data_IF_598092567120
#
_entry.id   IF_598092567120
#
_cell.length_a   1.000
_cell.length_b   1.000
_cell.length_c   1.000
_cell.angle_alpha   90.00
_cell.angle_beta   90.00
_cell.angle_gamma   90.00
#
_symmetry.space_group_name_H-M   'P 1'
#
loop_
_entity.id
_entity.type
_entity.pdbx_description
1 polymer ?
#
# COMPACT_ATOMS: atom_id res chain seq x y z
N UNK A 1 -127.29 22.61 -76.80
CA UNK A 1 -126.40 23.50 -76.31
C UNK A 1 -125.28 22.95 -75.25
N UNK A 2 -125.24 21.83 -74.15
CA UNK A 2 -124.31 21.14 -73.94
C UNK A 2 -123.31 20.67 -74.77
N UNK A 3 -123.16 19.97 -75.90
CA UNK A 3 -122.67 19.76 -77.05
C UNK A 3 -121.89 20.89 -77.92
N UNK A 4 -121.90 22.12 -77.61
CA UNK A 4 -120.86 23.19 -78.28
C UNK A 4 -120.14 23.39 -76.83
N UNK A 5 -120.18 23.60 -75.65
CA UNK A 5 -119.54 23.79 -74.12
C UNK A 5 -118.44 22.98 -74.18
N UNK A 6 -118.77 22.01 -74.86
CA UNK A 6 -117.47 20.63 -74.90
C UNK A 6 -116.34 20.94 -75.98
N UNK A 7 -116.95 20.96 -77.00
CA UNK A 7 -115.80 21.29 -78.09
C UNK A 7 -115.14 22.79 -77.97
N UNK A 8 -115.32 23.81 -77.27
CA UNK A 8 -114.76 24.77 -77.11
C UNK A 8 -113.87 24.12 -75.85
N UNK A 9 -114.16 23.55 -74.83
CA UNK A 9 -112.65 22.98 -73.71
C UNK A 9 -111.93 22.33 -74.85
N UNK A 10 -112.28 21.35 -75.43
CA UNK A 10 -110.97 20.61 -76.39
C UNK A 10 -110.14 21.55 -77.14
N UNK A 11 -110.68 22.54 -77.84
CA UNK A 11 -110.26 23.60 -78.55
C UNK A 11 -109.27 24.05 -77.79
N UNK A 12 -109.31 24.44 -76.42
CA UNK A 12 -108.19 25.30 -75.57
C UNK A 12 -107.63 24.20 -75.06
N UNK A 13 -107.80 22.98 -75.02
CA UNK A 13 -107.08 21.52 -74.84
C UNK A 13 -105.91 21.46 -75.62
N UNK A 14 -106.00 21.36 -76.95
CA UNK A 14 -104.85 21.37 -77.66
C UNK A 14 -104.30 22.32 -78.32
N UNK A 15 -105.46 23.55 -77.97
CA UNK A 15 -104.09 24.83 -78.88
C UNK A 15 -103.08 24.81 -77.64
N UNK A 16 -103.64 24.93 -76.19
CA UNK A 16 -102.12 25.15 -75.15
C UNK A 16 -101.31 23.57 -74.94
N UNK A 17 -101.79 22.81 -75.71
CA UNK A 17 -100.39 21.16 -75.91
C UNK A 17 -100.12 21.90 -77.42
N UNK A 18 -100.39 22.35 -78.26
CA UNK A 18 -100.21 22.53 -79.76
C UNK A 18 -100.11 24.28 -80.10
N UNK A 19 -99.38 24.69 -79.47
CA UNK A 19 -99.29 26.06 -79.49
C UNK A 19 -99.14 26.49 -81.19
N UNK A 20 -99.36 26.05 -81.92
CA UNK A 20 -99.11 26.43 -83.77
C UNK A 20 -100.46 25.62 -84.24
N UNK A 21 -101.15 24.74 -83.56
CA UNK A 21 -102.31 24.13 -84.29
C UNK A 21 -103.85 25.33 -84.57
N UNK A 22 -103.63 26.74 -83.33
CA UNK A 22 -104.89 27.74 -83.47
C UNK A 22 -105.90 27.06 -83.97
N UNK A 23 -106.52 26.06 -83.62
CA UNK A 23 -108.03 25.78 -83.85
C UNK A 23 -108.62 26.74 -82.84
N UNK A 24 -110.02 27.11 -83.82
CA UNK A 24 -111.16 28.08 -83.61
C UNK A 24 -112.24 27.44 -83.73
N UNK A 25 -113.25 28.05 -83.53
CA UNK A 25 -114.84 27.22 -83.11
C UNK A 25 -115.13 27.87 -84.39
N UNK A 26 -114.88 29.06 -85.28
CA UNK A 26 -115.35 29.23 -86.78
C UNK A 26 -114.91 28.19 -87.60
N UNK A 27 -113.71 27.75 -87.43
CA UNK A 27 -113.66 27.09 -88.70
C UNK A 27 -114.29 25.65 -88.43
N UNK A 28 -115.00 24.79 -87.42
CA UNK A 28 -116.52 23.98 -87.41
C UNK A 28 -117.11 24.09 -87.61
N UNK A 29 -117.81 25.36 -87.61
CA UNK A 29 -119.17 25.96 -88.03
C UNK A 29 -119.72 26.03 -89.43
N UNK A 30 -118.56 27.11 -90.04
CA UNK A 30 -118.68 27.04 -91.54
C UNK A 30 -118.32 26.58 -92.77
N UNK A 31 -119.19 26.09 -93.71
CA UNK A 31 -118.67 25.33 -94.55
C UNK A 31 -117.89 25.40 -95.11
N UNK A 32 -117.17 26.34 -95.75
CA UNK A 32 -115.50 26.98 -96.51
C UNK A 32 -114.45 26.27 -95.70
N UNK A 33 -114.47 26.64 -94.04
CA UNK A 33 -113.09 26.36 -93.46
C UNK A 33 -112.91 24.96 -93.18
N UNK A 34 -114.09 24.23 -93.27
CA UNK A 34 -113.58 22.67 -92.85
C UNK A 34 -112.88 21.55 -93.37
N UNK A 35 -112.29 22.66 -94.91
CA UNK A 35 -110.68 21.77 -95.06
C UNK A 35 -109.53 21.95 -94.34
N UNK A 36 -109.52 22.94 -93.41
CA UNK A 36 -108.74 23.18 -92.22
C UNK A 36 -108.27 22.09 -91.05
N UNK A 37 -109.86 21.54 -91.00
CA UNK A 37 -110.28 20.88 -89.78
C UNK A 37 -109.69 19.39 -89.79
N UNK A 38 -109.65 18.87 -91.11
CA UNK A 38 -109.04 17.57 -91.59
C UNK A 38 -107.52 17.25 -90.98
N UNK A 39 -106.80 18.55 -91.54
CA UNK A 39 -105.50 18.59 -91.39
C UNK A 39 -105.08 18.99 -89.99
N UNK A 40 -105.79 19.46 -89.39
CA UNK A 40 -105.54 19.53 -87.93
C UNK A 40 -105.80 18.63 -87.23
N UNK A 41 -106.95 18.49 -87.07
CA UNK A 41 -106.55 17.13 -86.38
C UNK A 41 -106.20 15.83 -87.19
N UNK A 42 -105.89 15.78 -88.08
CA UNK A 42 -104.42 14.57 -88.25
C UNK A 42 -102.99 14.64 -88.18
N UNK A 43 -102.65 16.21 -87.92
CA UNK A 43 -101.70 16.58 -86.71
C UNK A 43 -101.63 16.26 -86.13
N UNK A 44 -102.50 16.54 -85.03
CA UNK A 44 -102.67 15.43 -83.76
C UNK A 44 -102.69 14.55 -83.36
N UNK A 45 -103.16 13.66 -84.34
CA UNK A 45 -103.09 12.17 -84.64
C UNK A 45 -101.85 11.76 -85.00
N UNK A 46 -101.17 12.20 -85.69
CA UNK A 46 -99.52 12.02 -86.28
C UNK A 46 -98.72 12.21 -84.96
N UNK A 47 -99.14 13.09 -84.27
CA UNK A 47 -98.20 13.90 -83.01
C UNK A 47 -98.45 12.71 -81.94
N UNK A 48 -99.86 11.92 -82.08
CA UNK A 48 -100.04 10.89 -80.64
C UNK A 48 -99.43 9.58 -81.03
N UNK A 49 -99.47 9.04 -82.53
CA UNK A 49 -98.99 7.88 -82.58
C UNK A 49 -97.82 8.20 -83.08
N UNK A 50 -96.85 8.81 -83.63
CA UNK A 50 -95.08 8.86 -83.70
C UNK A 50 -94.48 9.65 -82.59
N UNK A 51 -94.96 10.81 -81.39
CA UNK A 51 -94.33 11.07 -80.58
C UNK A 51 -93.38 12.51 -81.61
N UNK A 52 -92.31 12.91 -80.69
CA UNK A 52 -91.58 13.71 -81.51
C UNK A 52 -90.92 13.41 -82.41
N UNK A 53 -90.74 12.22 -82.84
CA UNK A 53 -89.99 12.17 -83.84
C UNK A 53 -91.18 11.80 -84.79
N UNK A 54 -91.98 12.72 -85.30
CA UNK A 54 -92.95 13.45 -86.62
C UNK A 54 -91.62 13.29 -87.57
N UNK A 55 -92.03 12.57 -88.28
CA UNK A 55 -91.32 12.52 -89.58
C UNK A 55 -91.94 14.02 -90.34
N UNK A 56 -91.46 15.45 -89.99
CA UNK A 56 -91.53 16.51 -90.68
C UNK A 56 -91.25 16.74 -92.06
N UNK A 57 -92.47 16.10 -93.04
CA UNK A 57 -92.61 16.12 -93.91
C UNK A 57 -92.27 14.47 -94.75
N UNK A 58 -92.70 13.57 -94.81
CA UNK A 58 -93.57 12.85 -95.85
C UNK A 58 -95.09 13.56 -96.51
N UNK A 59 -94.24 14.58 -97.19
CA UNK A 59 -94.63 15.27 -98.48
C UNK A 59 -94.38 13.98 -99.42
N UNK A 60 -95.00 12.94 -99.36
CA UNK A 60 -94.99 12.78 -100.60
C UNK A 60 -95.29 13.52 -102.16
N UNK A 61 -94.26 13.99 -102.82
CA UNK A 61 -93.75 14.69 -103.63
C UNK A 61 -94.48 13.70 -104.58
N UNK A 62 -96.15 14.36 -104.89
CA UNK A 62 -96.40 13.60 -106.44
C UNK A 62 -96.00 15.33 -107.09
N UNK A 63 -95.06 14.29 -108.04
CA UNK A 63 -94.31 15.57 -108.77
C UNK A 63 -95.33 16.47 -109.88
N UNK A 64 -95.34 17.59 -110.12
CA UNK A 64 -95.78 18.69 -110.37
C UNK A 64 -96.26 18.49 -111.75
N UNK A 65 -97.01 17.07 -112.03
CA UNK A 65 -98.26 17.14 -113.49
C UNK A 65 -99.53 17.47 -113.13
N UNK A 66 -99.66 17.39 -111.72
CA UNK A 66 -101.24 17.80 -111.24
C UNK A 66 -101.34 19.26 -110.33
N UNK A 67 -102.27 19.91 -110.65
CA UNK A 67 -103.04 21.24 -110.22
C UNK A 67 -103.04 21.07 -108.59
N UNK A 68 -102.23 22.07 -108.08
CA UNK A 68 -102.34 21.98 -106.42
C UNK A 68 -103.47 21.60 -105.74
N UNK A 69 -104.80 21.71 -106.70
CA UNK A 69 -105.97 22.15 -105.91
C UNK A 69 -106.22 20.24 -105.73
N UNK A 70 -105.72 19.40 -106.80
CA UNK A 70 -105.39 17.91 -107.22
C UNK A 70 -104.96 16.92 -105.66
N UNK A 71 -103.22 17.56 -105.84
CA UNK A 71 -102.81 17.30 -104.71
C UNK A 71 -103.48 17.55 -103.48
N UNK A 72 -103.67 18.87 -102.97
CA UNK A 72 -104.11 19.09 -101.77
C UNK A 72 -105.39 17.98 -101.27
N UNK A 73 -106.42 18.22 -102.70
CA UNK A 73 -107.47 16.95 -102.52
C UNK A 73 -106.93 15.70 -101.88
N UNK A 74 -106.17 15.11 -102.57
CA UNK A 74 -105.71 13.32 -102.38
C UNK A 74 -104.86 13.35 -101.07
N UNK A 75 -103.95 14.19 -100.66
CA UNK A 75 -103.57 14.42 -99.48
C UNK A 75 -104.58 14.43 -97.91
N UNK A 76 -105.65 15.20 -98.51
CA UNK A 76 -107.54 15.26 -97.64
C UNK A 76 -107.70 13.79 -97.61
N UNK A 77 -108.16 12.99 -98.80
CA UNK A 77 -108.46 12.37 -98.71
C UNK A 77 -108.02 10.64 -97.74
N UNK A 78 -106.25 11.40 -98.16
CA UNK A 78 -105.84 10.49 -97.48
C UNK A 78 -105.71 10.70 -96.01
N UNK A 79 -105.42 12.07 -95.21
CA UNK A 79 -105.64 12.21 -93.85
C UNK A 79 -107.24 11.73 -93.40
N UNK A 80 -107.93 12.09 -93.95
CA UNK A 80 -109.50 12.28 -93.64
C UNK A 80 -109.61 10.33 -93.45
N UNK A 81 -109.40 9.30 -94.33
CA UNK A 81 -108.94 7.80 -94.37
C UNK A 81 -108.42 7.75 -93.23
N UNK A 82 -106.64 8.20 -92.80
CA UNK A 82 -106.33 7.53 -91.72
C UNK A 82 -106.94 8.00 -90.42
N UNK A 83 -107.80 9.40 -90.37
CA UNK A 83 -108.70 9.68 -89.15
C UNK A 83 -109.83 8.80 -89.39
N UNK A 84 -110.11 8.46 -90.00
CA UNK A 84 -111.47 7.72 -89.96
C UNK A 84 -111.47 5.84 -89.71
N UNK A 85 -110.19 5.65 -89.94
CA UNK A 85 -109.70 4.20 -89.38
C UNK A 85 -109.35 4.65 -87.90
N UNK A 86 -108.65 5.23 -87.56
CA UNK A 86 -108.39 5.63 -86.31
C UNK A 86 -109.87 5.89 -85.28
N UNK A 87 -110.63 6.56 -85.91
CA UNK A 87 -112.10 6.51 -85.11
C UNK A 87 -112.92 5.58 -85.49
N UNK A 88 -112.89 4.33 -86.42
CA UNK A 88 -113.62 3.58 -86.40
C UNK A 88 -112.96 2.09 -85.15
N UNK A 89 -111.66 2.47 -85.06
CA UNK A 89 -110.93 1.32 -84.19
C UNK A 89 -111.62 1.90 -82.86
N UNK A 90 -111.48 3.08 -82.39
CA UNK A 90 -111.99 3.95 -81.52
C UNK A 90 -113.51 4.17 -80.67
N UNK A 91 -113.66 3.85 -81.25
CA UNK A 91 -115.41 4.27 -81.55
C UNK A 91 -115.98 2.42 -81.66
N UNK A 92 -115.37 1.49 -82.12
CA UNK A 92 -115.63 0.19 -82.11
C UNK A 92 -116.81 0.21 -83.40
N UNK A 93 -116.99 0.85 -84.58
CA UNK A 93 -118.06 0.99 -85.50
C UNK A 93 -117.57 0.81 -86.44
N UNK A 94 -117.27 0.11 -87.81
CA UNK A 94 -117.01 0.56 -88.78
C UNK A 94 -118.20 0.75 -89.25
N UNK A 95 -117.87 2.10 -89.75
CA UNK A 95 -119.30 3.07 -90.47
C UNK A 95 -118.36 3.69 -91.32
N UNK A 96 -119.10 3.46 -92.82
CA UNK A 96 -118.25 4.21 -94.30
C UNK A 96 -118.71 5.50 -94.29
N UNK A 97 -119.93 5.82 -93.55
CA UNK A 97 -120.40 7.48 -93.45
C UNK A 97 -119.57 7.89 -92.59
N UNK A 98 -118.87 7.51 -91.67
CA UNK A 98 -117.74 8.08 -90.94
C UNK A 98 -116.87 8.86 -92.12
N UNK A 99 -116.45 8.29 -92.72
CA UNK A 99 -115.36 8.86 -93.86
C UNK A 99 -116.17 10.33 -94.52
N UNK A 100 -117.23 9.95 -94.85
CA UNK A 100 -118.33 11.58 -95.75
C UNK A 100 -118.29 12.62 -94.60
N UNK A 101 -118.89 12.32 -93.05
CA UNK A 101 -118.90 13.00 -91.63
C UNK A 101 -117.50 13.82 -91.57
N UNK A 102 -116.33 13.97 -92.27
CA UNK A 102 -115.68 14.64 -92.27
C UNK A 102 -115.68 16.00 -92.92
N UNK A 103 -116.21 15.67 -94.20
CA UNK A 103 -116.52 16.52 -95.39
C UNK A 103 -117.65 18.01 -95.03
N UNK A 104 -118.68 17.03 -93.93
CA UNK A 104 -120.14 17.36 -93.52
C UNK A 104 -119.99 17.29 -91.73
N UNK A 105 -118.97 17.75 -90.57
CA UNK A 105 -119.17 17.12 -89.48
C UNK A 105 -120.07 17.99 -88.84
N UNK A 106 -120.75 17.19 -88.35
CA UNK A 106 -121.76 17.68 -86.44
C UNK A 106 -121.09 17.44 -85.69
N UNK A 107 -121.80 18.26 -84.70
CA UNK A 107 -121.23 18.38 -83.48
C UNK A 107 -120.53 17.37 -82.75
N UNK A 108 -121.66 16.21 -82.79
CA UNK A 108 -121.49 14.97 -82.29
C UNK A 108 -120.15 14.05 -82.72
N UNK A 109 -119.99 14.25 -84.02
CA UNK A 109 -118.86 13.80 -84.76
C UNK A 109 -117.76 14.46 -84.37
N UNK A 110 -117.39 16.00 -84.01
CA UNK A 110 -116.18 16.59 -84.34
C UNK A 110 -116.16 16.30 -82.44
N UNK A 111 -117.09 16.32 -82.07
CA UNK A 111 -116.49 15.29 -80.47
C UNK A 111 -116.26 14.28 -80.42
N UNK A 112 -116.77 13.33 -81.01
CA UNK A 112 -116.00 11.71 -81.33
C UNK A 112 -114.54 12.00 -81.54
N UNK A 113 -114.11 13.18 -82.73
CA UNK A 113 -112.61 12.95 -83.34
C UNK A 113 -112.29 13.71 -82.44
N UNK A 114 -112.40 14.54 -81.36
CA UNK A 114 -111.78 15.07 -80.29
C UNK A 114 -111.23 14.05 -79.04
N UNK A 115 -112.22 13.06 -78.20
CA UNK A 115 -112.31 12.41 -77.94
C UNK A 115 -111.13 10.98 -78.07
N UNK A 116 -111.44 10.61 -78.93
CA UNK A 116 -110.56 9.67 -80.06
C UNK A 116 -108.73 10.40 -79.96
N UNK A 117 -108.73 11.65 -80.66
CA UNK A 117 -107.15 12.03 -80.05
C UNK A 117 -106.23 12.31 -78.79
N UNK A 118 -107.39 13.02 -77.91
CA UNK A 118 -106.89 13.06 -76.64
C UNK A 118 -107.04 11.69 -75.92
N UNK A 119 -107.78 10.69 -76.20
CA UNK A 119 -107.21 9.36 -75.70
C UNK A 119 -106.01 8.60 -75.81
N UNK A 120 -105.79 8.78 -77.31
CA UNK A 120 -104.46 8.70 -78.15
C UNK A 120 -103.18 9.38 -77.59
N UNK A 121 -103.32 10.55 -76.99
CA UNK A 121 -102.40 11.45 -76.59
C UNK A 121 -102.09 10.89 -75.05
N UNK A 122 -103.23 10.27 -74.52
CA UNK A 122 -102.95 9.90 -72.91
C UNK A 122 -102.20 8.64 -73.00
N UNK A 123 -102.63 7.60 -73.91
CA UNK A 123 -102.01 6.79 -74.09
C UNK A 123 -100.57 6.57 -74.73
N UNK A 124 -100.19 7.92 -75.33
CA UNK A 124 -98.75 7.89 -76.20
C UNK A 124 -98.26 8.24 -75.24
N UNK A 125 -98.51 9.28 -74.04
CA UNK A 125 -97.65 9.65 -72.42
C UNK A 125 -97.21 9.07 -71.51
N UNK A 126 -98.20 7.81 -71.85
CA UNK A 126 -98.20 6.65 -70.70
C UNK A 126 -96.88 5.66 -71.04
N UNK A 127 -96.99 5.23 -72.45
CA UNK A 127 -96.20 4.58 -72.63
C UNK A 127 -94.64 5.30 -73.44
N UNK A 128 -94.44 6.46 -73.38
CA UNK A 128 -93.12 7.54 -73.79
C UNK A 128 -92.67 6.97 -72.33
N UNK A 129 -93.37 7.33 -70.97
CA UNK A 129 -92.61 7.16 -69.62
C UNK A 129 -91.68 5.51 -69.40
N UNK A 130 -92.65 4.38 -69.75
CA UNK A 130 -92.43 3.60 -69.56
C UNK A 130 -91.43 3.07 -70.68
N UNK A 131 -91.44 3.55 -71.63
CA UNK A 131 -89.93 3.20 -72.60
C UNK A 131 -88.81 3.93 -71.87
N UNK A 132 -89.56 5.38 -71.43
CA UNK A 132 -87.60 5.84 -70.58
C UNK A 132 -86.95 5.28 -69.89
N UNK A 133 -88.10 4.45 -68.69
CA UNK A 133 -88.04 3.04 -67.98
C UNK A 133 -86.71 2.28 -68.16
N UNK A 134 -87.44 1.62 -69.05
CA UNK A 134 -86.48 0.34 -70.00
C UNK A 134 -85.55 0.99 -70.05
N UNK A 135 -85.48 1.82 -71.03
CA UNK A 135 -83.95 2.55 -71.42
C UNK A 135 -82.74 2.39 -70.82
N UNK A 136 -83.34 3.13 -69.13
CA UNK A 136 -82.44 3.13 -67.92
C UNK A 136 -81.70 1.62 -67.35
N UNK A 137 -83.01 0.75 -67.35
CA UNK A 137 -82.92 -0.55 -66.87
C UNK A 137 -81.78 -1.57 -68.09
N UNK A 138 -81.91 -1.11 -68.66
CA UNK A 138 -80.84 -1.73 -70.23
C UNK A 138 -79.70 -1.14 -69.81
N UNK A 139 -79.76 0.48 -69.98
CA UNK A 139 -78.24 0.95 -70.14
C UNK A 139 -77.20 0.06 -68.65
N UNK A 140 -77.47 0.19 -67.58
CA UNK A 140 -77.33 -0.28 -66.53
C UNK A 140 -77.21 -2.13 -66.91
N UNK A 141 -77.94 -2.73 -66.91
CA UNK A 141 -77.59 -3.92 -67.12
C UNK A 141 -76.18 -4.03 -68.16
N UNK A 142 -75.59 -3.10 -69.42
CA UNK A 142 -75.02 -3.68 -70.01
C UNK A 142 -73.60 -3.26 -69.34
N UNK A 143 -73.46 -1.96 -68.57
CA UNK A 143 -72.39 -1.70 -67.51
C UNK A 143 -71.88 -2.88 -66.69
N UNK A 144 -72.93 -3.34 -66.22
CA UNK A 144 -72.85 -5.03 -65.21
C UNK A 144 -72.15 -5.68 -65.97
N UNK A 145 -72.66 -6.21 -67.38
CA UNK A 145 -71.66 -7.09 -67.97
C UNK A 145 -70.28 -6.76 -68.72
N UNK A 146 -69.99 -5.53 -68.80
CA UNK A 146 -68.78 -4.91 -69.24
C UNK A 146 -67.67 -5.63 -67.87
N UNK A 147 -68.05 -5.42 -66.68
CA UNK A 147 -67.92 -5.11 -65.65
C UNK A 147 -67.41 -7.11 -65.45
N UNK A 148 -68.03 -7.86 -65.59
CA UNK A 148 -68.42 -9.40 -65.61
C UNK A 148 -67.38 -9.66 -66.55
N UNK A 149 -67.46 -9.13 -67.68
CA UNK A 149 -66.01 -9.61 -68.88
C UNK A 149 -64.52 -9.27 -68.26
N UNK A 150 -64.47 -8.19 -67.65
CA UNK A 150 -62.83 -7.82 -67.96
C UNK A 150 -62.63 -8.64 -66.46
N UNK A 151 -63.53 -9.07 -65.47
CA UNK A 151 -63.10 -9.92 -64.47
C UNK A 151 -62.97 -11.54 -65.02
N UNK A 152 -63.46 -11.68 -65.81
CA UNK A 152 -63.55 -13.32 -66.60
C UNK A 152 -62.30 -13.23 -67.38
N UNK A 153 -61.79 -12.37 -67.95
CA UNK A 153 -60.42 -12.10 -68.81
C UNK A 153 -59.04 -12.05 -67.71
N UNK A 154 -59.25 -11.12 -66.84
CA UNK A 154 -58.21 -11.63 -65.68
C UNK A 154 -57.89 -13.08 -65.20
N UNK A 155 -59.29 -13.74 -64.91
CA UNK A 155 -59.42 -15.22 -64.06
C UNK A 155 -58.94 -16.03 -65.43
N UNK A 156 -59.01 -15.74 -66.33
CA UNK A 156 -58.27 -17.07 -67.49
C UNK A 156 -56.77 -16.71 -68.00
N UNK A 157 -56.52 -15.54 -68.11
CA UNK A 157 -54.88 -15.22 -67.57
C UNK A 157 -53.94 -15.92 -66.40
N UNK A 158 -54.46 -16.04 -65.13
CA UNK A 158 -54.33 -16.47 -64.17
C UNK A 158 -54.20 -17.75 -64.42
N UNK A 159 -55.36 -18.55 -65.05
CA UNK A 159 -55.43 -19.79 -65.28
C UNK A 159 -55.17 -20.49 -66.42
N UNK A 160 -53.95 -19.58 -67.29
CA UNK A 160 -53.59 -19.92 -68.34
C UNK A 160 -51.87 -20.78 -67.96
N UNK A 161 -51.70 -21.58 -67.16
CA UNK A 161 -50.28 -22.26 -66.53
C UNK A 161 -50.95 -23.34 -66.78
N UNK A 162 -50.53 -24.39 -67.53
CA UNK A 162 -50.89 -25.76 -66.97
C UNK A 162 -50.76 -26.20 -65.74
N UNK A 163 -51.88 -26.62 -65.21
CA UNK A 163 -51.49 -27.35 -63.34
C UNK A 163 -50.22 -28.22 -63.73
N UNK A 164 -50.03 -28.92 -64.74
CA UNK A 164 -48.88 -29.54 -64.58
C UNK A 164 -47.53 -29.00 -64.19
N UNK A 165 -47.44 -27.54 -64.85
CA UNK A 165 -46.49 -26.97 -64.31
C UNK A 165 -46.67 -26.35 -63.03
N UNK A 166 -47.83 -25.64 -62.81
CA UNK A 166 -47.81 -25.20 -61.52
C UNK A 166 -47.17 -26.04 -60.26
N UNK A 167 -47.97 -27.41 -60.58
CA UNK A 167 -47.89 -28.96 -59.74
C UNK A 167 -46.20 -28.94 -59.47
N UNK A 168 -45.09 -29.16 -60.81
CA UNK A 168 -43.85 -29.04 -60.59
C UNK A 168 -43.34 -28.01 -59.89
N UNK A 169 -43.41 -27.21 -60.21
CA UNK A 169 -43.18 -25.51 -59.27
C UNK A 169 -43.11 -25.64 -58.15
N UNK A 170 -44.16 -26.01 -57.61
CA UNK A 170 -44.60 -26.18 -56.33
C UNK A 170 -43.68 -27.52 -55.73
N UNK A 171 -43.56 -28.47 -56.25
CA UNK A 171 -42.54 -29.80 -56.01
C UNK A 171 -41.20 -29.02 -56.02
N UNK A 172 -40.79 -28.18 -56.74
CA UNK A 172 -39.24 -28.19 -56.81
C UNK A 172 -39.35 -27.02 -55.52
N UNK A 173 -39.79 -26.14 -55.69
CA UNK A 173 -40.18 -24.96 -54.17
C UNK A 173 -39.66 -25.80 -53.01
N UNK A 174 -40.96 -26.68 -52.98
CA UNK A 174 -40.89 -27.75 -51.71
C UNK A 174 -39.89 -28.41 -51.68
N UNK A 175 -39.06 -29.03 -52.79
CA UNK A 175 -38.21 -29.84 -52.68
C UNK A 175 -36.69 -28.97 -52.02
N UNK A 176 -36.49 -27.92 -52.67
CA UNK A 176 -35.50 -26.62 -52.52
C UNK A 176 -35.77 -25.93 -50.86
N UNK A 177 -37.21 -26.34 -49.93
CA UNK A 177 -37.02 -25.78 -48.60
C UNK A 177 -36.65 -26.94 -47.74
N UNK A 178 -36.76 -28.53 -48.26
CA UNK A 178 -36.62 -29.56 -47.47
C UNK A 178 -35.38 -29.33 -47.41
N UNK A 179 -34.21 -29.08 -49.08
CA UNK A 179 -33.33 -29.48 -48.47
C UNK A 179 -32.05 -28.12 -47.51
N UNK A 180 -32.73 -26.89 -47.70
CA UNK A 180 -32.25 -26.36 -46.54
C UNK A 180 -32.46 -26.59 -45.52
N UNK A 181 -33.94 -26.86 -45.33
CA UNK A 181 -33.56 -27.47 -43.56
C UNK A 181 -33.15 -28.74 -43.62
N UNK A 182 -32.37 -29.55 -43.98
CA UNK A 182 -31.34 -30.19 -43.92
C UNK A 182 -30.47 -29.51 -43.67
N UNK A 183 -30.02 -28.70 -44.09
CA UNK A 183 -28.53 -27.65 -43.90
C UNK A 183 -28.31 -27.19 -43.19
N UNK A 184 -29.84 -26.66 -42.87
CA UNK A 184 -29.77 -25.83 -41.71
C UNK A 184 -30.02 -26.81 -40.31
N UNK A 185 -29.91 -27.68 -40.15
CA UNK A 185 -30.45 -28.87 -38.90
C UNK A 185 -29.20 -29.58 -39.20
N UNK A 186 -28.34 -29.90 -40.15
CA UNK A 186 -26.72 -30.29 -40.39
C UNK A 186 -25.72 -29.20 -39.46
N UNK A 187 -26.46 -28.31 -39.50
CA UNK A 187 -25.57 -26.82 -39.26
C UNK A 187 -25.54 -26.25 -38.26
N UNK A 188 -27.08 -26.97 -37.08
CA UNK A 188 -27.05 -26.62 -35.76
C UNK A 188 -26.54 -28.00 -35.32
N UNK A 189 -26.72 -29.07 -35.73
CA UNK A 189 -25.92 -30.24 -35.02
C UNK A 189 -24.29 -30.21 -34.87
N UNK A 190 -23.65 -29.44 -35.87
CA UNK A 190 -22.11 -29.25 -35.96
C UNK A 190 -22.05 -28.31 -34.65
N UNK A 191 -22.77 -27.15 -34.88
CA UNK A 191 -22.60 -26.02 -33.79
C UNK A 191 -22.99 -26.69 -32.43
N UNK A 192 -23.81 -27.48 -32.36
CA UNK A 192 -24.18 -27.71 -30.75
C UNK A 192 -22.79 -28.93 -30.48
N UNK A 193 -22.34 -29.74 -31.31
CA UNK A 193 -21.22 -30.14 -31.06
C UNK A 193 -19.94 -29.27 -30.94
N UNK A 194 -19.62 -28.59 -31.64
CA UNK A 194 -18.48 -27.34 -31.05
C UNK A 194 -18.73 -27.37 -29.70
N UNK A 195 -20.08 -26.55 -29.70
CA UNK A 195 -20.63 -25.38 -28.21
C UNK A 195 -19.63 -26.90 -27.04
N UNK A 196 -20.09 -28.15 -27.34
CA UNK A 196 -20.11 -28.91 -26.29
C UNK A 196 -18.57 -29.40 -26.14
N UNK A 197 -17.76 -29.29 -27.48
CA UNK A 197 -16.65 -29.47 -27.21
C UNK A 197 -16.03 -28.34 -25.94
N UNK A 198 -16.27 -27.05 -26.88
CA UNK A 198 -15.76 -25.86 -25.96
C UNK A 198 -16.21 -25.91 -24.56
N UNK A 199 -17.43 -26.76 -24.66
CA UNK A 199 -17.33 -26.47 -22.92
C UNK A 199 -16.86 -27.59 -21.99
N UNK A 200 -16.75 -28.82 -22.28
CA UNK A 200 -15.62 -29.90 -22.15
C UNK A 200 -14.21 -28.77 -21.85
N UNK A 201 -13.71 -28.07 -22.69
CA UNK A 201 -12.16 -27.85 -22.89
C UNK A 201 -12.55 -26.55 -21.22
N UNK A 202 -12.87 -25.86 -21.66
CA UNK A 202 -13.43 -24.96 -20.25
C UNK A 202 -13.83 -25.36 -19.09
N UNK A 203 -14.23 -26.65 -18.86
CA UNK A 203 -14.48 -27.32 -18.07
C UNK A 203 -12.86 -27.80 -17.05
N UNK A 204 -12.27 -28.71 -18.42
CA UNK A 204 -11.03 -28.96 -17.87
C UNK A 204 -9.89 -27.72 -17.77
N UNK A 205 -9.74 -26.54 -18.51
CA UNK A 205 -9.11 -25.41 -17.96
C UNK A 205 -9.30 -24.76 -16.65
N UNK A 206 -10.39 -24.99 -16.26
CA UNK A 206 -11.24 -24.05 -14.43
C UNK A 206 -10.91 -25.47 -13.70
N UNK A 207 -10.77 -26.94 -13.56
CA UNK A 207 -9.65 -27.51 -13.25
C UNK A 207 -8.55 -27.59 -12.54
N UNK A 208 -7.75 -27.26 -14.00
CA UNK A 208 -6.56 -27.10 -13.72
C UNK A 208 -6.33 -25.34 -13.38
N UNK A 209 -7.32 -24.83 -13.02
CA UNK A 209 -6.74 -23.26 -12.73
C UNK A 209 -6.97 -23.46 -11.21
N UNK A 210 -8.25 -24.41 -10.89
CA UNK A 210 -8.24 -24.97 -8.89
C UNK A 210 -6.92 -25.45 -8.91
N UNK A 211 -6.82 -26.43 -9.36
CA UNK A 211 -5.29 -26.88 -9.12
C UNK A 211 -4.44 -25.89 -8.43
N UNK A 212 -4.11 -25.22 -9.58
CA UNK A 212 -3.10 -24.06 -9.39
C UNK A 212 -3.41 -23.01 -8.25
N UNK A 213 -4.62 -22.73 -7.54
CA UNK A 213 -5.06 -21.77 -7.23
C UNK A 213 -4.91 -22.39 -5.73
N UNK A 214 -5.34 -23.78 -5.44
CA UNK A 214 -4.95 -24.47 -4.05
C UNK A 214 -3.24 -24.92 -3.95
N UNK A 215 -2.91 -24.74 -4.90
CA UNK A 215 -1.04 -25.05 -4.87
C UNK A 215 -0.58 -23.57 -4.37
N UNK A 216 -0.74 -22.25 -5.09
CA UNK A 216 -0.50 -21.25 -4.83
C UNK A 216 -0.90 -20.86 -3.07
N UNK A 217 -2.13 -21.28 -2.80
CA UNK A 217 -2.08 -21.32 -1.40
C UNK A 217 -1.50 -22.00 -0.23
N UNK A 218 -1.08 -22.79 -0.80
CA UNK A 218 0.06 -23.88 -0.29
C UNK A 218 1.15 -23.30 0.22
N UNK A 219 1.48 -22.68 -1.16
CA UNK A 219 2.83 -22.01 -1.15
C UNK A 219 3.12 -20.70 -0.32
N UNK A 220 1.80 -20.10 -0.20
CA UNK A 220 1.54 -18.85 0.52
C UNK A 220 1.47 -18.95 2.05
N UNK A 221 1.37 -20.74 2.50
CA UNK A 221 0.89 -21.00 3.72
C UNK A 221 2.92 -21.11 4.37
N UNK A 222 2.84 -22.14 3.11
CA UNK A 222 4.27 -22.67 3.53
C UNK A 222 5.39 -21.06 4.02
N UNK A 223 5.22 -20.07 2.95
CA UNK A 223 5.96 -18.62 3.17
C UNK A 223 5.56 -17.90 4.49
N UNK A 224 4.56 -17.96 4.91
CA UNK A 224 4.21 -17.93 6.31
C UNK A 224 4.80 -18.42 7.39
N UNK A 225 4.43 -19.53 7.34
CA UNK A 225 5.62 -20.81 8.13
C UNK A 225 6.87 -20.63 8.34
N UNK A 226 7.48 -20.54 6.88
CA UNK A 226 8.70 -20.00 7.11
C UNK A 226 8.99 -18.42 7.45
N UNK A 227 8.48 -17.61 7.06
CA UNK A 227 8.83 -16.26 7.93
C UNK A 227 8.51 -16.31 9.43
N UNK A 228 7.39 -16.87 9.94
CA UNK A 228 7.67 -16.91 11.08
C UNK A 228 8.31 -17.84 11.74
N UNK A 229 9.44 -18.95 11.41
CA UNK A 229 10.06 -19.22 11.95
C UNK A 229 11.55 -18.53 11.85
N UNK A 230 11.45 -18.05 11.26
CA UNK A 230 12.77 -17.14 10.69
C UNK A 230 12.42 -16.50 11.90
N UNK A 231 11.29 -15.21 12.43
CA UNK A 231 11.41 -14.31 12.97
C UNK A 231 11.41 -15.10 14.42
N UNK A 232 11.03 -16.49 15.03
CA UNK A 232 11.47 -16.66 15.97
C UNK A 232 12.87 -17.35 16.42
N UNK A 233 13.66 -17.75 15.02
CA UNK A 233 15.18 -17.90 15.19
C UNK A 233 15.38 -16.79 15.67
N UNK A 234 15.60 -15.36 14.82
CA UNK A 234 15.93 -14.28 15.59
C UNK A 234 15.87 -14.10 16.49
N UNK A 235 14.30 -14.14 17.04
CA UNK A 235 14.38 -13.73 18.64
C UNK A 235 15.21 -14.78 19.81
N UNK A 236 15.18 -16.00 18.80
CA UNK A 236 16.12 -16.62 20.08
C UNK A 236 17.60 -16.22 20.02
N UNK A 237 18.28 -15.43 19.26
CA UNK A 237 19.98 -15.34 18.79
C UNK A 237 19.73 -14.00 19.38
N UNK A 238 18.80 -12.96 19.13
CA UNK A 238 18.97 -11.87 19.55
C UNK A 238 19.34 -11.59 21.13
N UNK A 239 18.75 -12.03 21.43
CA UNK A 239 19.11 -11.85 23.40
C UNK A 239 20.27 -12.68 23.94
N UNK A 240 20.49 -14.08 23.05
CA UNK A 240 21.87 -14.47 23.23
C UNK A 240 23.29 -13.65 22.82
N UNK A 241 23.07 -12.82 21.41
CA UNK A 241 24.33 -12.15 21.25
C UNK A 241 24.54 -10.18 22.43
N UNK A 242 22.83 -10.18 22.92
CA UNK A 242 22.90 -9.30 23.48
C UNK A 242 23.36 -9.16 25.13
N UNK A 243 23.24 -10.68 25.55
CA UNK A 243 23.76 -11.56 26.69
C UNK A 243 25.52 -11.54 26.60
N UNK A 244 25.82 -12.11 25.51
CA UNK A 244 27.45 -12.04 25.07
C UNK A 244 27.93 -10.85 25.02
N UNK A 245 27.16 -9.45 24.36
CA UNK A 245 27.64 -8.28 24.49
C UNK A 245 27.82 -7.70 25.98
N UNK A 246 26.78 -7.74 26.49
CA UNK A 246 27.12 -7.96 28.30
C UNK A 246 28.31 -8.14 28.63
N UNK A 247 28.32 -9.43 28.91
CA UNK A 247 29.43 -10.82 29.26
C UNK A 247 30.75 -9.97 28.76
N UNK A 248 30.82 -10.07 27.45
CA UNK A 248 31.84 -9.41 27.33
C UNK A 248 32.52 -7.71 27.84
N UNK A 249 31.50 -6.73 27.87
CA UNK A 249 31.58 -5.99 29.01
C UNK A 249 32.06 -5.83 30.43
N UNK A 250 31.57 -6.75 31.10
CA UNK A 250 31.64 -7.34 32.39
C UNK A 250 33.12 -7.54 32.32
N UNK A 251 33.36 -8.72 31.58
CA UNK A 251 35.10 -8.79 31.27
C UNK A 251 36.13 -8.09 31.29
N UNK A 252 35.65 -7.36 30.18
CA UNK A 252 36.79 -6.12 30.14
C UNK A 252 36.65 -4.62 31.72
N UNK A 253 35.40 -4.78 32.17
CA UNK A 253 35.95 -3.73 33.27
C UNK A 253 36.41 -5.15 34.62
N UNK A 254 36.62 -6.10 34.52
CA UNK A 254 37.13 -7.12 35.22
C UNK A 254 38.48 -7.03 35.08
N UNK A 255 38.99 -6.89 33.69
CA UNK A 255 40.19 -6.64 32.94
C UNK A 255 40.84 -5.84 33.80
N UNK A 256 40.42 -4.84 33.41
CA UNK A 256 40.89 -3.30 34.13
C UNK A 256 41.04 -3.09 35.29
N UNK A 257 40.24 -3.68 36.07
CA UNK A 257 40.41 -3.96 37.49
C UNK A 257 41.67 -4.73 37.81
N UNK A 258 41.90 -5.76 37.74
CA UNK A 258 43.17 -6.80 37.63
C UNK A 258 44.77 -6.09 36.85
N UNK A 259 43.79 -5.55 36.03
CA UNK A 259 45.81 -4.39 35.23
C UNK A 259 45.51 -3.01 36.69
N UNK A 260 44.23 -2.61 37.43
CA UNK A 260 44.47 -1.25 37.84
C UNK A 260 45.69 -2.34 39.61
N UNK A 261 45.12 -3.07 39.86
CA UNK A 261 45.55 -3.74 40.96
C UNK A 261 47.19 -4.43 40.73
N UNK A 262 47.17 -4.99 39.70
CA UNK A 262 48.64 -5.21 38.59
C UNK A 262 49.80 -3.92 38.73
N UNK A 263 49.27 -2.93 38.69
CA UNK A 263 50.00 -1.58 38.54
C UNK A 263 50.24 -1.25 39.62
N UNK A 264 49.00 -1.69 40.60
CA UNK A 264 49.25 -1.17 42.38
C UNK A 264 51.01 -1.78 42.76
N UNK A 265 50.61 -3.41 42.35
CA UNK A 265 51.45 -3.79 42.61
C UNK A 265 52.91 -3.87 42.15
N UNK A 266 52.62 -3.67 41.42
CA UNK A 266 54.23 -3.34 40.38
C UNK A 266 54.95 -1.67 40.86
N UNK A 267 53.88 -0.87 41.55
CA UNK A 267 54.28 0.52 41.94
C UNK A 267 54.73 0.04 43.70
N UNK A 268 54.30 -0.78 44.23
CA UNK A 268 54.91 -1.68 45.32
C UNK A 268 56.12 -2.22 45.67
N UNK A 269 56.22 -2.93 44.40
CA UNK A 269 57.48 -3.61 43.87
C UNK A 269 58.52 -2.59 43.99
N UNK A 270 58.51 -1.42 43.16
CA UNK A 270 59.20 0.07 42.67
C UNK A 270 59.94 0.24 44.11
N UNK A 271 58.55 0.54 45.33
CA UNK A 271 58.69 1.07 46.08
C UNK A 271 59.53 0.19 47.06
N UNK A 272 59.58 -1.39 47.17
CA UNK A 272 60.37 -1.97 48.40
C UNK A 272 61.46 -2.10 47.43
N UNK A 273 62.23 -2.20 45.97
CA UNK A 273 63.72 -2.17 45.59
C UNK A 273 64.14 -0.57 46.04
N UNK A 274 63.23 0.80 46.37
CA UNK A 274 63.73 1.74 46.96
C UNK A 274 64.24 1.57 48.27
N UNK A 275 63.58 0.70 48.74
CA UNK A 275 63.51 0.66 50.31
C UNK A 275 65.05 -0.60 50.50
N UNK A 276 65.23 -1.33 49.77
CA UNK A 276 66.10 -2.64 49.47
C UNK A 276 67.24 -1.46 49.61
N UNK A 277 67.53 -0.66 48.69
CA UNK A 277 68.98 0.47 48.13
C UNK A 277 68.83 1.08 49.21
N UNK A 278 68.11 1.90 50.19
CA UNK A 278 68.39 2.82 51.16
C UNK A 278 68.82 1.98 52.03
N UNK A 279 68.29 0.89 52.40
CA UNK A 279 69.22 -0.54 53.78
C UNK A 279 70.41 -0.59 53.12
N UNK A 280 70.78 -0.67 51.74
CA UNK A 280 72.04 -1.12 51.68
C UNK A 280 73.08 -0.05 51.84
N UNK A 281 72.22 1.10 51.58
CA UNK A 281 73.42 2.88 52.04
C UNK A 281 73.48 2.58 53.56
N UNK A 282 72.48 2.55 54.02
CA UNK A 282 72.40 2.73 55.91
C UNK A 282 73.58 1.41 56.27
N UNK A 283 73.56 -0.02 55.60
CA UNK A 283 74.40 -0.54 56.15
C UNK A 283 75.87 -0.18 55.74
N UNK A 284 76.06 0.09 54.48
CA UNK A 284 77.46 0.50 54.51
C UNK A 284 78.15 1.72 55.07
N UNK A 285 77.06 2.40 55.60
CA UNK A 285 77.15 3.80 56.51
C UNK A 285 77.48 3.12 57.78
N UNK A 286 76.54 2.45 58.51
CA UNK A 286 76.96 1.40 59.62
C UNK A 286 78.33 0.73 59.75
N UNK A 287 78.80 -0.02 58.67
CA UNK A 287 80.42 -0.50 58.53
C UNK A 287 81.35 0.41 58.42
N UNK A 288 81.18 1.73 57.83
CA UNK A 288 81.52 2.62 57.52
C UNK A 288 82.56 3.10 59.58
N UNK A 289 80.96 3.85 60.16
CA UNK A 289 81.29 3.90 61.37
C UNK A 289 81.97 3.03 62.75
N UNK A 290 81.38 1.84 62.21
CA UNK A 290 81.95 0.75 63.38
C UNK A 290 83.46 0.89 62.37
N UNK A 291 83.86 1.59 61.80
CA UNK A 291 85.54 0.94 61.67
C UNK A 291 86.06 2.11 62.13
N UNK A 292 85.48 3.25 61.93
CA UNK A 292 85.51 5.01 62.67
C UNK A 292 85.77 4.46 64.01
N UNK A 293 84.41 3.95 64.91
CA UNK A 293 84.60 3.81 66.26
C UNK A 293 85.78 2.41 66.92
N UNK A 294 85.79 1.45 66.25
CA UNK A 294 87.01 0.99 66.28
C UNK A 294 88.22 1.74 65.93
N UNK A 295 88.98 2.67 65.49
CA UNK A 295 90.08 3.27 65.45
C UNK A 295 90.05 4.09 66.74
N UNK A 296 88.93 4.68 66.85
CA UNK A 296 88.86 5.62 68.39
C UNK A 296 88.74 5.04 69.15
N UNK A 297 88.43 3.88 69.53
CA UNK A 297 88.00 2.71 70.97
C UNK A 297 89.94 2.21 70.85
N UNK A 298 90.89 2.34 69.87
CA UNK A 298 92.47 2.03 69.79
C UNK A 298 92.83 3.16 70.42
N UNK A 299 92.55 4.26 69.46
CA UNK A 299 93.40 5.52 70.21
C UNK A 299 92.77 5.93 71.45
N UNK A 300 91.62 5.65 72.14
CA UNK A 300 91.55 6.04 73.47
C UNK A 300 92.11 4.58 74.42
N UNK A 301 92.39 4.00 74.37
CA UNK A 301 93.23 2.54 74.73
C UNK A 301 95.06 3.06 74.74
N UNK A 302 95.14 3.92 74.33
CA UNK A 302 96.57 4.38 73.89
C UNK A 302 97.05 5.32 74.93
N UNK A 303 96.12 6.60 74.72
CA UNK A 303 95.50 7.35 75.69
C UNK A 303 95.66 6.73 77.12
N UNK A 304 94.89 5.61 77.40
CA UNK A 304 94.43 5.30 79.01
C UNK A 304 96.41 4.87 79.38
N UNK A 305 96.99 4.48 78.69
CA UNK A 305 98.00 3.84 78.51
C UNK A 305 99.32 5.03 79.12
N UNK A 306 98.93 5.93 78.51
CA UNK A 306 99.86 7.43 78.42
C UNK A 306 99.42 7.99 79.57
N UNK A 307 98.06 7.93 80.20
CA UNK A 307 97.63 8.84 81.69
C UNK A 307 98.09 7.73 82.65
N UNK A 308 98.00 6.28 82.40
CA UNK A 308 98.63 5.69 83.56
C UNK A 308 99.99 6.41 83.82
N UNK A 309 100.99 6.36 82.77
CA UNK A 309 102.52 6.39 82.70
C UNK A 309 102.50 8.24 83.59
N UNK A 310 101.76 8.91 82.86
CA UNK A 310 101.82 10.45 83.72
C UNK A 310 101.14 9.99 85.30
N UNK A 311 100.49 9.29 86.05
CA UNK A 311 99.66 9.36 86.91
C UNK A 311 101.17 8.74 87.33
N UNK A 312 102.29 7.66 87.30
CA UNK A 312 103.32 7.06 87.91
C UNK A 312 104.30 8.50 87.80
N UNK A 313 104.27 8.83 86.71
CA UNK A 313 105.08 10.38 86.82
C UNK A 313 105.15 11.28 87.99
N UNK A 314 103.99 11.59 88.04
CA UNK A 314 103.29 12.87 89.02
C UNK A 314 103.66 11.69 90.60
N UNK A 315 103.45 10.43 90.92
CA UNK A 315 103.52 10.02 92.10
C UNK A 315 105.33 10.00 92.40
N UNK A 316 106.62 9.73 91.20
CA UNK A 316 107.70 9.92 91.37
C UNK A 316 107.78 11.29 91.50
N UNK A 317 107.20 12.24 91.11
CA UNK A 317 107.83 14.18 91.88
C UNK A 317 107.80 13.93 92.95
N UNK A 318 106.45 13.62 93.09
CA UNK A 318 105.82 13.83 94.61
C UNK A 318 106.68 13.60 95.48
N UNK A 319 107.39 11.94 95.35
CA UNK A 319 108.19 11.42 96.17
C UNK A 319 109.74 12.10 96.16
N UNK A 320 110.23 12.53 94.73
CA UNK A 320 111.41 13.39 94.97
C UNK A 320 111.09 14.87 95.49
N UNK A 321 109.84 15.57 95.58
CA UNK A 321 109.71 16.64 96.69
C UNK A 321 109.14 16.25 97.73
N UNK A 322 108.70 14.96 98.58
CA UNK A 322 109.17 14.69 99.83
C UNK A 322 110.63 14.87 100.17
N UNK A 323 111.48 14.03 99.71
CA UNK A 323 112.42 13.96 99.68
C UNK A 323 113.52 15.18 99.73
N UNK A 324 113.25 15.98 98.96
CA UNK A 324 113.88 17.09 98.99
C UNK A 324 113.56 18.20 100.24
N UNK A 325 112.40 18.32 100.79
CA UNK A 325 112.04 18.74 101.82
C UNK A 325 112.44 18.11 103.30
N UNK A 326 113.24 16.63 103.22
CA UNK A 326 113.28 15.90 104.21
C UNK A 326 114.39 16.57 104.40
N UNK A 327 115.67 16.41 102.79
CA UNK A 327 117.16 16.65 103.15
C UNK A 327 117.57 18.18 103.20
N UNK A 328 116.37 19.09 103.40
CA UNK A 328 116.70 20.82 103.19
C UNK A 328 116.55 20.75 104.69
N UNK A 329 115.38 19.72 106.03
CA UNK A 329 115.35 19.95 107.13
C UNK A 329 116.75 19.34 107.59
N UNK A 330 117.04 18.25 107.11
CA UNK A 330 118.45 17.34 107.84
C UNK A 330 119.72 18.60 107.37
N UNK A 331 119.87 19.21 105.91
CA UNK A 331 120.73 20.35 105.88
C UNK A 331 120.46 21.72 107.14
N UNK A 332 119.29 22.05 107.27
CA UNK A 332 119.35 23.07 108.38
C UNK A 332 119.46 22.69 109.40
N UNK A 333 119.26 21.37 110.15
CA UNK A 333 119.44 21.19 111.14
C UNK A 333 121.46 20.77 111.40
N UNK A 334 122.05 20.53 110.32
CA UNK A 334 123.20 20.35 110.27
C UNK A 334 123.98 21.69 110.64
N UNK A 335 123.20 23.02 109.72
CA UNK A 335 123.98 24.55 109.60
C UNK A 335 123.61 24.78 110.85
N UNK A 336 122.76 24.43 111.56
CA UNK A 336 122.56 24.95 113.16
C UNK A 336 123.15 24.53 114.06
N UNK A 337 123.54 22.87 114.17
CA UNK A 337 124.87 22.14 114.70
C UNK A 337 126.21 23.50 114.64
N UNK A 338 126.36 23.56 113.31
CA UNK A 338 127.88 24.06 112.74
C UNK A 338 127.96 25.38 113.48
N UNK A 339 126.75 25.96 113.56
CA UNK A 339 126.92 27.26 113.97
C UNK A 339 126.61 27.57 115.52
N UNK A 340 127.04 26.49 116.45
CA UNK A 340 127.31 26.12 117.80
C UNK A 340 128.47 25.47 118.34
N UNK A 341 129.33 25.26 116.88
CA UNK A 341 130.86 25.00 117.44
C UNK A 341 131.55 26.00 117.81
N UNK A 342 132.28 25.74 118.83
CA UNK A 342 133.64 26.79 119.12
C UNK A 342 134.55 26.74 117.88
N UNK A 343 135.38 28.15 117.54
CA UNK A 343 135.87 27.97 116.70
C UNK A 343 137.22 26.96 116.68
N UNK A 344 137.93 26.61 117.92
CA UNK A 344 139.31 25.93 117.86
C UNK A 344 138.91 24.71 117.24
N UNK A 345 137.93 23.93 117.09
CA UNK A 345 137.76 22.59 116.71
C UNK A 345 137.51 22.16 115.57
N UNK A 346 138.85 23.04 114.41
CA UNK A 346 138.71 23.23 112.77
C UNK A 346 138.19 21.64 112.16
N UNK A 347 138.95 21.02 112.78
CA UNK A 347 138.64 19.59 112.05
C UNK A 347 137.00 19.03 111.96
N UNK A 348 136.29 18.90 113.16
CA UNK A 348 135.11 18.72 113.50
C UNK A 348 134.18 19.73 111.92
N UNK A 349 134.73 20.84 112.52
CA UNK A 349 134.00 22.00 111.50
C UNK A 349 134.52 21.49 109.75
N UNK A 350 135.19 21.55 109.30
CA UNK A 350 136.09 20.62 108.19
C UNK A 350 134.86 19.57 107.64
N UNK A 351 134.81 18.22 108.48
CA UNK A 351 133.93 17.40 108.47
C UNK A 351 132.25 17.38 107.83
N UNK A 352 131.70 18.53 108.67
CA UNK A 352 130.68 18.97 108.79
C UNK A 352 129.84 19.88 107.91
N UNK A 353 131.09 21.09 107.71
CA UNK A 353 131.46 21.60 105.75
C UNK A 353 131.18 20.53 104.56
N UNK A 354 132.19 19.32 104.79
CA UNK A 354 131.65 18.56 103.66
C UNK A 354 130.51 17.61 103.71
N UNK A 355 130.06 17.93 104.56
CA UNK A 355 128.62 16.55 104.86
C UNK A 355 127.80 17.49 104.60
N UNK A 356 127.88 19.18 104.59
CA UNK A 356 126.57 20.28 104.15
C UNK A 356 126.83 20.33 102.97
N UNK A 357 128.01 20.38 102.01
CA UNK A 357 128.16 20.55 100.48
C UNK A 357 127.69 19.03 99.75
N UNK A 358 128.24 18.00 100.14
CA UNK A 358 127.60 16.44 99.68
C UNK A 358 126.11 16.54 99.56
N UNK A 359 125.39 16.85 100.66
CA UNK A 359 123.83 17.42 100.75
C UNK A 359 123.31 18.10 99.78
N UNK A 360 124.10 19.14 99.49
CA UNK A 360 124.41 20.31 98.42
C UNK A 360 124.00 19.77 97.16
N UNK A 361 125.50 18.95 96.60
CA UNK A 361 125.35 18.80 95.56
C UNK A 361 124.37 17.77 95.10
N UNK A 362 124.03 17.05 96.74
CA UNK A 362 122.33 15.89 96.17
C UNK A 362 121.24 16.55 95.91
N UNK A 363 120.96 17.35 96.95
CA UNK A 363 119.79 18.88 96.78
C UNK A 363 119.68 19.36 95.13
N UNK A 364 120.76 19.89 94.54
CA UNK A 364 121.19 20.26 93.09
C UNK A 364 121.00 18.93 92.04
N UNK A 365 121.29 17.90 92.37
CA UNK A 365 121.16 16.97 91.16
C UNK A 365 119.88 16.35 91.25
N UNK A 366 119.02 16.54 92.53
CA UNK A 366 117.28 16.16 92.83
C UNK A 366 116.69 17.25 92.02
N UNK A 367 116.97 18.34 91.86
CA UNK A 367 116.19 19.92 91.11
C UNK A 367 116.37 19.69 89.72
N UNK A 368 117.93 19.37 89.36
CA UNK A 368 117.62 19.39 87.92
C UNK A 368 117.34 18.19 87.45
N UNK A 369 116.84 17.10 87.98
CA UNK A 369 116.18 15.90 87.52
C UNK A 369 114.83 16.53 87.60
N UNK A 370 114.42 17.14 88.68
CA UNK A 370 112.70 17.18 88.57
C UNK A 370 112.38 17.89 87.58
N UNK A 371 113.42 18.96 87.41
CA UNK A 371 113.29 20.28 86.00
C UNK A 371 112.91 19.62 85.00
N UNK A 372 114.15 18.84 84.60
CA UNK A 372 113.78 17.64 83.54
C UNK A 372 112.81 17.03 82.99
N UNK A 373 112.13 16.17 84.02
CA UNK A 373 111.19 15.53 83.90
C UNK A 373 110.08 16.54 83.66
N UNK A 374 109.64 17.29 84.66
CA UNK A 374 108.44 18.56 85.13
C UNK A 374 108.01 19.26 83.57
N UNK A 375 109.63 19.96 82.83
CA UNK A 375 109.88 20.13 81.46
C UNK A 375 108.96 19.55 80.63
N UNK A 376 109.01 18.27 80.58
CA UNK A 376 108.86 17.59 79.39
C UNK A 376 107.49 16.98 79.70
N UNK A 377 107.13 17.00 80.30
CA UNK A 377 105.85 16.24 80.97
C UNK A 377 104.35 17.93 81.16
N UNK A 378 104.88 18.93 81.50
CA UNK A 378 103.83 19.94 81.03
C UNK A 378 103.00 19.73 79.79
N UNK A 379 104.08 19.39 78.91
CA UNK A 379 103.60 20.03 77.69
C UNK A 379 102.76 19.03 77.19
N UNK A 380 102.89 18.18 77.64
CA UNK A 380 101.93 16.77 77.47
C UNK A 380 100.12 16.16 78.41
N UNK A 381 100.37 17.35 79.40
CA UNK A 381 99.31 17.22 80.30
C UNK A 381 98.03 18.45 79.84
N UNK A 382 98.40 19.53 79.25
CA UNK A 382 97.99 20.49 78.13
C UNK A 382 97.05 19.57 77.52
N UNK A 383 97.35 18.95 76.21
CA UNK A 383 96.90 17.81 75.32
C UNK A 383 95.93 16.66 76.10
N UNK A 384 96.40 16.34 77.19
CA UNK A 384 95.52 15.17 77.51
C UNK A 384 93.53 15.35 78.17
N UNK A 385 94.38 17.11 79.00
CA UNK A 385 92.70 17.89 79.25
C UNK A 385 91.89 18.04 78.42
N UNK A 386 92.30 18.45 76.95
CA UNK A 386 91.47 18.92 75.97
C UNK A 386 91.10 17.54 75.60
N UNK A 387 91.54 16.60 75.59
CA UNK A 387 91.21 15.17 74.83
C UNK A 387 90.27 14.26 75.80
N UNK A 388 89.89 14.79 77.22
CA UNK A 388 89.01 14.46 78.03
C UNK A 388 88.23 15.23 78.02
N UNK A 389 88.38 16.45 77.42
CA UNK A 389 86.73 17.01 77.18
C UNK A 389 85.99 16.30 75.71
N UNK A 390 86.89 16.36 75.26
CA UNK A 390 86.71 15.43 73.73
C UNK A 390 85.80 14.20 73.57
N UNK A 391 86.66 13.17 74.89
CA UNK A 391 86.16 12.07 75.50
C UNK A 391 84.48 12.08 75.77
N UNK A 392 84.52 13.14 76.94
CA UNK A 392 82.97 13.56 77.50
C UNK A 392 81.99 13.79 75.81
N UNK A 393 82.56 14.62 75.21
CA UNK A 393 81.46 14.63 74.27
C UNK A 393 81.07 13.87 73.29
N UNK A 394 82.04 12.93 72.75
CA UNK A 394 81.42 11.54 72.10
C UNK A 394 81.12 10.34 72.74
N UNK A 395 81.34 10.56 74.04
CA UNK A 395 80.38 9.58 75.13
C UNK A 395 78.78 10.09 75.00
N UNK A 396 78.68 11.28 75.30
CA UNK A 396 76.93 12.40 75.39
C UNK A 396 77.08 11.69 73.62
N UNK A 397 77.10 11.78 72.56
CA UNK A 397 76.90 11.68 70.91
C UNK A 397 76.77 10.15 71.07
N UNK A 398 77.48 9.27 71.64
CA UNK A 398 77.11 7.60 71.96
C UNK A 398 75.94 7.37 72.21
N UNK A 399 75.93 8.08 73.71
CA UNK A 399 74.30 7.97 74.26
C UNK A 399 72.84 8.12 73.35
N UNK A 400 73.22 9.62 72.95
CA UNK A 400 72.17 10.04 72.04
C UNK A 400 71.70 8.91 70.73
N UNK A 401 72.99 7.92 70.09
CA UNK A 401 72.83 7.46 68.78
C UNK A 401 72.06 6.31 69.63
N UNK A 402 72.63 5.65 70.62
CA UNK A 402 72.25 4.22 70.97
C UNK A 402 70.61 4.63 70.94
N UNK A 403 69.75 5.77 72.00
CA UNK A 403 68.67 5.90 72.10
C UNK A 403 67.95 6.41 70.73
N UNK A 404 68.64 6.81 69.71
CA UNK A 404 67.67 6.93 68.50
C UNK A 404 67.47 5.46 68.30
N UNK A 405 68.64 4.95 67.92
CA UNK A 405 68.34 3.13 67.11
C UNK A 405 67.51 2.51 67.87
N UNK A 406 67.77 2.89 69.55
CA UNK A 406 66.36 1.84 70.27
C UNK A 406 64.83 2.36 69.98
N UNK A 407 64.43 3.75 69.77
CA UNK A 407 63.51 4.46 69.42
C UNK A 407 63.75 3.64 68.13
N UNK A 408 64.14 4.02 66.63
CA UNK A 408 63.89 3.51 65.26
C UNK A 408 63.60 1.85 65.68
N UNK A 409 64.34 0.98 65.87
CA UNK A 409 64.01 -0.69 66.28
C UNK A 409 62.76 -0.63 66.83
N UNK A 410 62.54 0.36 67.47
CA UNK A 410 61.12 0.14 68.30
C UNK A 410 60.41 0.34 67.05
N UNK A 411 60.13 0.93 66.23
CA UNK A 411 59.63 1.64 65.07
C UNK A 411 59.28 0.27 64.16
N UNK A 412 60.19 0.15 63.74
CA UNK A 412 60.51 -0.96 62.83
C UNK A 412 60.10 -2.44 63.39
N UNK A 413 59.87 -2.40 64.78
CA UNK A 413 58.99 -3.75 65.20
C UNK A 413 57.64 -3.83 65.22
N UNK A 414 57.26 -1.83 65.54
CA UNK A 414 55.72 -2.03 65.22
C UNK A 414 55.07 -2.02 63.82
N UNK A 415 55.85 -1.16 62.93
CA UNK A 415 55.52 -1.42 61.35
C UNK A 415 55.31 -3.71 61.18
N UNK A 416 56.48 -3.86 61.53
CA UNK A 416 56.22 -5.51 61.28
C UNK A 416 55.11 -6.30 62.11
N UNK A 417 54.66 -5.83 62.96
CA UNK A 417 53.34 -6.21 63.59
C UNK A 417 52.07 -5.81 62.90
N UNK A 418 52.15 -4.78 62.62
CA UNK A 418 51.03 -4.17 61.41
C UNK A 418 51.09 -4.95 60.09
N UNK A 419 52.50 -5.21 59.69
CA UNK A 419 52.68 -6.48 58.25
C UNK A 419 52.26 -7.86 58.39
N UNK A 420 52.60 -8.17 59.66
CA UNK A 420 51.98 -9.70 60.40
C UNK A 420 50.64 -9.83 59.90
N UNK A 421 49.78 -8.77 61.10
CA UNK A 421 48.18 -8.33 61.03
C UNK A 421 47.78 -8.12 59.45
N UNK A 422 48.02 -7.61 58.68
CA UNK A 422 47.63 -7.38 57.44
C UNK A 422 47.68 -8.43 56.46
N UNK A 423 49.15 -9.33 56.61
CA UNK A 423 49.18 -10.86 55.92
C UNK A 423 48.26 -11.87 56.30
N UNK A 424 47.81 -11.83 57.86
CA UNK A 424 46.79 -12.67 58.35
C UNK A 424 45.37 -12.51 57.77
N UNK A 425 45.02 -10.84 57.39
CA UNK A 425 43.82 -10.95 57.20
C UNK A 425 43.31 -11.27 55.29
N UNK A 426 45.11 -10.81 54.72
CA UNK A 426 44.23 -11.22 53.60
C UNK A 426 44.65 -12.59 53.17
N UNK A 427 44.95 -13.52 53.89
CA UNK A 427 45.10 -14.82 53.99
C UNK A 427 43.21 -15.29 54.40
N UNK A 428 42.84 -14.46 54.96
CA UNK A 428 41.69 -14.83 55.27
C UNK A 428 40.83 -14.57 54.54
N UNK A 429 40.53 -13.49 53.91
CA UNK A 429 40.10 -12.85 52.95
C UNK A 429 39.97 -13.70 51.30
N UNK A 430 41.62 -14.27 51.10
CA UNK A 430 41.87 -15.02 50.25
C UNK A 430 40.92 -16.46 50.31
N UNK A 431 40.99 -16.92 51.55
CA UNK A 431 40.29 -18.35 52.18
C UNK A 431 38.60 -18.17 51.97
N UNK A 432 37.94 -16.71 51.97
CA UNK A 432 36.67 -16.99 52.21
C UNK A 432 36.09 -16.53 50.44
N UNK A 433 36.88 -15.97 49.72
CA UNK A 433 36.96 -15.61 48.27
C UNK A 433 37.04 -17.46 47.76
N UNK A 434 38.10 -18.28 48.01
CA UNK A 434 37.97 -19.68 47.55
C UNK A 434 37.22 -20.41 47.85
N UNK A 435 36.54 -20.40 49.21
CA UNK A 435 35.59 -21.12 49.99
C UNK A 435 33.96 -20.44 49.28
N UNK A 436 33.70 -19.24 48.89
CA UNK A 436 32.37 -18.65 48.35
C UNK A 436 33.01 -19.42 46.36
N UNK A 437 33.86 -19.25 45.91
CA UNK A 437 34.24 -19.67 44.37
C UNK A 437 33.56 -21.54 44.05
N UNK A 438 34.13 -22.06 45.30
CA UNK A 438 33.97 -23.92 45.31
C UNK A 438 32.69 -23.89 45.76
N UNK A 439 32.02 -22.86 46.46
CA UNK A 439 30.06 -22.94 47.01
C UNK A 439 29.44 -22.83 45.87
N UNK A 440 30.11 -22.04 44.97
CA UNK A 440 29.41 -21.61 43.63
C UNK A 440 29.72 -22.62 42.61
N UNK A 441 30.82 -22.80 42.57
CA UNK A 441 31.33 -24.75 41.57
C UNK A 441 30.03 -25.97 42.01
N UNK A 442 29.90 -26.44 43.33
CA UNK A 442 29.09 -26.68 43.89
C UNK A 442 27.73 -26.24 43.76
N UNK A 443 27.14 -25.74 43.14
CA UNK A 443 25.93 -25.39 42.68
C UNK A 443 25.27 -26.02 42.22
N UNK A 444 24.53 -26.87 42.43
CA UNK A 444 23.77 -27.90 41.43
C UNK A 444 22.92 -27.41 39.88
N UNK A 445 22.51 -25.85 40.18
CA UNK A 445 22.13 -24.83 39.58
C UNK A 445 23.01 -24.92 37.83
N UNK A 446 24.52 -25.16 38.44
CA UNK A 446 25.33 -24.91 36.80
C UNK A 446 25.64 -26.14 36.51
N UNK A 447 25.31 -27.18 37.42
CA UNK A 447 25.72 -28.12 36.84
C UNK A 447 24.74 -29.38 36.19
N UNK A 448 23.47 -28.50 36.68
CA UNK A 448 21.94 -28.76 35.96
C UNK A 448 22.26 -28.13 34.32
N UNK A 449 22.69 -26.56 34.36
CA UNK A 449 22.68 -25.89 32.72
C UNK A 449 23.83 -26.60 32.31
N UNK A 450 24.64 -27.59 32.51
CA UNK A 450 25.85 -27.75 32.17
C UNK A 450 25.25 -29.27 31.44
N UNK A 451 24.50 -29.95 31.73
CA UNK A 451 23.74 -31.06 31.67
C UNK A 451 22.55 -31.00 30.49
N UNK A 452 21.70 -29.55 30.81
CA UNK A 452 20.81 -29.54 29.33
C UNK A 452 21.57 -28.62 28.27
N UNK A 453 22.81 -27.95 27.95
CA UNK A 453 23.68 -27.43 27.40
C UNK A 453 24.05 -28.91 26.33
N UNK A 454 24.61 -29.91 27.24
CA UNK A 454 25.26 -31.79 26.64
C UNK A 454 23.76 -32.01 25.67
N UNK A 455 22.70 -31.87 26.77
CA UNK A 455 21.11 -32.31 25.86
C UNK A 455 20.76 -31.35 24.34
N UNK A 456 21.10 -30.32 24.62
CA UNK A 456 21.11 -29.45 23.59
C UNK A 456 21.71 -30.23 22.45
N UNK A 457 23.46 -29.69 22.84
CA UNK A 457 24.06 -29.90 21.44
C UNK A 457 23.92 -31.87 21.19
N UNK A 458 23.99 -32.55 21.99
CA UNK A 458 23.13 -34.00 20.99
C UNK A 458 22.42 -34.11 20.58
N UNK A 459 20.84 -32.96 20.68
CA UNK A 459 19.77 -32.58 20.02
C UNK A 459 20.14 -32.44 18.56
N UNK A 460 21.33 -31.20 18.72
CA UNK A 460 21.97 -30.75 17.58
C UNK A 460 22.32 -31.74 16.63
N UNK A 461 23.28 -32.42 16.46
CA UNK A 461 24.01 -33.38 16.36
C UNK A 461 23.53 -34.39 15.46
N UNK A 462 22.02 -34.77 16.21
CA UNK A 462 21.01 -35.76 15.58
C UNK A 462 20.16 -34.93 14.54
N UNK A 463 19.85 -33.70 14.55
CA UNK A 463 19.20 -32.93 13.13
C UNK A 463 20.03 -32.89 12.88
N UNK A 464 21.09 -32.65 12.51
CA UNK A 464 21.87 -32.69 11.60
C UNK A 464 22.46 -33.54 11.00
N UNK A 465 22.36 -34.73 11.36
CA UNK A 465 22.19 -36.72 11.23
C UNK A 465 20.95 -36.43 10.05
N UNK A 466 19.71 -36.34 11.19
CA UNK A 466 18.01 -36.37 9.85
C UNK A 466 18.31 -35.68 8.62
N UNK A 467 18.47 -34.74 9.06
CA UNK A 467 18.78 -33.45 7.92
C UNK A 467 19.28 -33.90 6.65
N UNK A 468 21.12 -34.82 6.77
CA UNK A 468 21.82 -35.52 5.92
C UNK A 468 21.04 -36.77 5.34
N UNK A 469 20.19 -37.52 6.04
CA UNK A 469 19.89 -38.59 5.56
C UNK A 469 17.92 -38.41 4.58
N UNK A 470 18.05 -36.80 4.96
CA UNK A 470 16.20 -36.86 4.66
C UNK A 470 16.85 -36.06 3.09
N UNK A 471 18.02 -35.11 2.35
CA UNK A 471 18.88 -34.81 1.58
C UNK A 471 19.04 -35.91 0.42
N UNK A 472 19.65 -37.27 0.86
CA UNK A 472 20.10 -38.37 0.32
C UNK A 472 18.56 -39.57 -0.22
N UNK A 473 17.76 -39.72 0.34
CA UNK A 473 16.46 -40.34 0.19
C UNK A 473 15.05 -39.48 -0.94
N UNK A 474 15.19 -38.24 -1.18
CA UNK A 474 15.02 -37.49 -2.43
C UNK A 474 15.70 -37.71 -3.82
#
# INVERSE_FOLDING_TARGET
MATHTNIANYISKFNDRFQNLNLTSEEISRGATKNKFISKMHFIYTEAVSGPFSPGTKENKVDGMYPDEIINASQKDRQARELTVALSRYTGTEDETAFRRFFAPDSSFICNVFKMLDSLLCASDALHDDCRKQTNDCTKGAEEMYQLNSFIAALKEEMSDDPIDAISRANEERNGVINEKKAVMDRCVSLKEEVYGKKEQINAEKETLKGHIAKLEKLKDRKNHYEHLQKCEEAKIVPDIDALFEDKKRLLDEEKVVQADADKLRNKLDQLYRTESKCNEITSEMEYLNKELSLAEIKVSELCKKSDEIVKADDEIKRFQDNIIELKRELNDKHNILKDINDDDMKVKQEFEEQISAIKVDVNALYEEHQEVFASKTKELDDASEMRKKKDEIKKEMELAKENMKTEVAKINENFAEHKIMKENFCSEILKLKTSAKECLNDDTYSKKISELKALQTLDKQLVFYKRNCTENM
#
